data_IF_310814014911
#
_entry.id   IF_310814014911
#
_cell.length_a   1.000
_cell.length_b   1.000
_cell.length_c   1.000
_cell.angle_alpha   90.00
_cell.angle_beta   90.00
_cell.angle_gamma   90.00
#
_symmetry.space_group_name_H-M   'P 1'
#
loop_
_entity.id
_entity.type
_entity.pdbx_description
1 polymer ?
#
# COMPACT_ATOMS: atom_id res chain seq x y z
N UNK A 1 -0.17 7.80 -5.44
CA UNK A 1 0.71 8.65 -4.58
C UNK A 1 -0.09 9.75 -3.74
N UNK A 2 -1.31 10.24 -3.87
CA UNK A 2 -1.64 11.34 -3.17
C UNK A 2 -2.00 11.13 -2.12
N UNK A 3 -2.81 10.15 -1.61
CA UNK A 3 -3.39 9.31 -0.28
C UNK A 3 -2.33 9.11 0.61
N UNK A 4 -1.24 8.72 0.57
CA UNK A 4 -0.25 8.16 1.39
C UNK A 4 0.82 9.57 1.52
N UNK A 5 0.59 10.85 0.97
CA UNK A 5 1.30 12.09 1.24
C UNK A 5 0.67 12.48 2.28
N UNK A 6 -0.77 12.55 2.36
CA UNK A 6 -1.38 13.24 3.74
C UNK A 6 -1.39 12.72 4.89
N UNK A 7 -0.73 10.91 4.92
CA UNK A 7 -0.55 10.10 6.14
C UNK A 7 0.99 10.91 6.40
N UNK A 8 1.89 10.42 5.71
CA UNK A 8 3.29 11.12 5.83
C UNK A 8 3.85 12.55 6.37
N UNK A 9 2.46 13.68 6.02
CA UNK A 9 2.81 15.02 5.99
C UNK A 9 2.04 15.32 7.03
N UNK A 10 1.67 14.18 7.88
CA UNK A 10 0.72 14.41 9.06
C UNK A 10 1.89 13.98 10.54
N UNK A 11 2.91 13.31 9.65
CA UNK A 11 4.26 12.98 11.16
C UNK A 11 5.18 14.17 10.36
N UNK A 12 5.14 14.95 9.88
CA UNK A 12 6.00 15.46 9.70
C UNK A 12 7.15 14.79 8.47
N UNK A 13 6.86 14.24 8.13
CA UNK A 13 7.46 13.18 6.98
C UNK A 13 7.95 13.46 5.42
N UNK A 14 8.76 13.70 4.45
CA UNK A 14 8.60 13.91 3.27
C UNK A 14 8.18 12.77 2.24
N UNK A 15 7.51 13.45 1.48
CA UNK A 15 6.46 12.15 0.64
C UNK A 15 7.84 11.45 -0.09
N UNK A 16 8.97 11.29 -0.47
CA UNK A 16 9.45 10.71 -0.95
C UNK A 16 8.98 8.65 -1.16
N UNK A 17 9.69 8.05 -2.35
CA UNK A 17 9.19 7.10 -2.83
C UNK A 17 10.35 5.94 -1.70
N UNK A 18 11.17 6.18 -1.59
CA UNK A 18 12.19 5.79 -0.24
C UNK A 18 11.32 5.40 1.02
N UNK A 19 10.59 6.80 1.48
CA UNK A 19 10.20 7.18 2.78
C UNK A 19 8.70 6.10 2.56
N UNK A 20 8.05 6.09 1.30
CA UNK A 20 6.86 5.13 1.21
C UNK A 20 6.99 3.64 1.32
N UNK A 21 8.14 3.09 0.73
CA UNK A 21 8.91 1.76 0.91
C UNK A 21 9.28 1.60 2.18
N UNK A 22 10.26 2.02 2.82
CA UNK A 22 10.35 2.19 4.03
C UNK A 22 9.07 2.30 5.47
N UNK A 23 7.74 2.43 4.87
CA UNK A 23 6.79 2.56 5.29
C UNK A 23 5.89 1.35 5.54
N UNK A 24 6.13 0.79 3.71
CA UNK A 24 5.49 -0.74 3.69
C UNK A 24 6.55 -1.73 4.21
N UNK A 25 7.71 -1.59 4.27
CA UNK A 25 8.27 -2.29 4.87
C UNK A 25 8.17 -2.77 6.25
N UNK A 26 7.87 -1.25 6.89
CA UNK A 26 8.26 -1.86 8.62
C UNK A 26 6.65 -2.28 9.03
N UNK A 27 5.78 -2.59 7.63
CA UNK A 27 4.20 -3.19 8.31
C UNK A 27 4.33 -4.78 7.81
N UNK A 28 5.29 -4.68 6.57
CA UNK A 28 5.03 -5.94 5.95
C UNK A 28 6.45 -6.91 7.05
N UNK A 29 7.33 -6.55 7.18
CA UNK A 29 8.27 -7.42 8.36
C UNK A 29 7.67 -7.09 10.07
N UNK A 30 6.60 -6.74 10.06
CA UNK A 30 6.60 -7.17 11.60
C UNK A 30 6.80 -8.37 12.27
N UNK A 31 6.96 -8.73 13.08
CA UNK A 31 6.85 -9.56 13.89
C UNK A 31 6.08 -11.14 13.65
N UNK A 32 5.92 -12.04 13.75
CA UNK A 32 5.52 -13.43 13.19
C UNK A 32 3.93 -13.25 14.22
N UNK A 33 3.79 -12.82 15.25
CA UNK A 33 2.49 -12.51 15.80
C UNK A 33 1.42 -11.90 14.84
N UNK A 34 1.79 -11.53 13.47
CA UNK A 34 0.64 -11.16 12.66
C UNK A 34 0.38 -12.05 12.08
N UNK A 35 1.20 -13.11 11.83
CA UNK A 35 0.74 -13.94 10.51
C UNK A 35 -0.66 -14.45 11.09
N UNK A 36 -1.00 -14.88 11.87
CA UNK A 36 -2.46 -15.71 12.11
C UNK A 36 -3.37 -14.63 11.78
N UNK A 37 -3.13 -13.37 11.94
CA UNK A 37 -4.05 -12.11 11.99
C UNK A 37 -4.12 -11.69 10.14
N UNK A 38 -3.67 -12.19 9.76
CA UNK A 38 -3.72 -11.09 8.00
C UNK A 38 -2.96 -12.54 6.75
N UNK A 39 -4.80 -12.96 6.39
CA UNK A 39 -4.66 -13.65 5.48
C UNK A 39 -4.67 -12.63 4.09
N UNK A 40 -4.13 -11.54 4.02
CA UNK A 40 -3.89 -10.74 2.55
C UNK A 40 -3.62 -9.09 3.18
N UNK A 41 -3.11 -8.69 1.76
CA UNK A 41 -2.68 -7.28 1.86
C UNK A 41 -2.46 -7.16 0.69
N UNK A 42 -3.66 -6.01 0.70
CA UNK A 42 -4.42 -4.71 -1.20
C UNK A 42 -2.75 -4.10 -1.11
N UNK A 43 -1.88 -3.81 -2.05
CA UNK A 43 -0.61 -3.15 -2.27
C UNK A 43 -1.68 -2.50 -3.59
N UNK A 44 -0.63 -0.94 -3.80
CA UNK A 44 -0.63 0.04 -4.99
C UNK A 44 0.26 -0.52 -5.75
N UNK A 45 0.32 -0.25 -6.85
CA UNK A 45 1.19 -0.52 -8.24
C UNK A 45 2.92 -0.54 -7.85
N UNK A 46 3.06 0.90 -6.94
CA UNK A 46 4.60 0.97 -6.96
C UNK A 46 4.57 0.25 -5.82
N UNK A 47 4.56 0.23 -4.86
CA UNK A 47 4.77 -1.09 -3.70
C UNK A 47 4.85 -2.75 -4.14
N UNK A 48 4.13 -3.22 -5.50
CA UNK A 48 3.72 -4.29 -5.44
C UNK A 48 5.53 -4.72 -5.93
N UNK A 49 5.98 -4.14 -6.84
CA UNK A 49 7.52 -3.84 -7.06
C UNK A 49 8.70 -3.57 -6.11
N UNK A 50 7.95 -3.05 -5.19
CA UNK A 50 9.63 -2.38 -4.46
C UNK A 50 10.12 -3.83 -3.55
N UNK A 51 10.90 -3.48 -2.80
CA UNK A 51 12.41 -4.51 -2.12
C UNK A 51 12.71 -3.80 -0.71
N UNK A 52 12.44 -4.83 -0.16
CA UNK A 52 13.02 -4.93 1.29
C UNK A 52 14.40 -4.11 1.47
N UNK A 53 15.04 -3.91 2.33
CA UNK A 53 16.53 -3.54 3.10
C UNK A 53 17.45 -4.81 1.91
N UNK A 54 17.25 -5.86 2.30
CA UNK A 54 17.90 -7.36 2.11
C UNK A 54 17.53 -7.35 0.42
N UNK A 55 16.56 -6.62 -0.09
CA UNK A 55 16.69 -6.95 -2.00
C UNK A 55 15.24 -8.00 -1.99
N UNK A 56 14.88 -8.35 -0.83
CA UNK A 56 13.89 -9.07 -1.19
C UNK A 56 12.27 -8.21 -1.36
N UNK A 57 11.75 -8.69 -2.54
CA UNK A 57 10.66 -8.42 -3.26
C UNK A 57 9.02 -8.36 -1.79
N UNK A 58 8.49 -7.46 -1.55
CA UNK A 58 7.40 -7.24 -1.04
C UNK A 58 6.01 -8.25 -0.73
N UNK A 59 6.26 -8.41 -2.31
CA UNK A 59 5.10 -9.42 -2.58
C UNK A 59 6.05 -11.23 -2.54
N UNK A 60 7.16 -11.42 -1.72
CA UNK A 60 7.74 -12.72 -1.38
C UNK A 60 7.34 -12.67 0.47
N UNK A 61 7.82 -10.89 0.82
CA UNK A 61 8.02 -11.10 2.40
C UNK A 61 6.10 -11.55 2.42
N UNK A 62 5.51 -11.23 1.90
CA UNK A 62 3.44 -10.94 2.55
C UNK A 62 3.67 -12.79 2.59
N UNK A 63 3.81 -13.82 1.19
CA UNK A 63 3.52 -15.15 1.25
C UNK A 63 4.50 -15.62 1.93
N UNK A 64 5.56 -15.50 2.28
CA UNK A 64 6.10 -16.31 3.47
C UNK A 64 5.76 -16.07 5.11
N UNK A 65 5.28 -15.21 4.99
CA UNK A 65 4.17 -14.71 6.03
C UNK A 65 2.60 -15.40 6.07
N UNK A 66 2.52 -16.59 4.50
CA UNK A 66 1.02 -16.51 4.59
C UNK A 66 -0.02 -16.13 4.12
N UNK A 67 0.34 -14.84 3.82
CA UNK A 67 -0.93 -13.63 3.17
C UNK A 67 -0.95 -13.86 1.86
N UNK A 68 -2.00 -13.54 1.92
CA UNK A 68 -2.14 -13.18 -0.33
C UNK A 68 -2.00 -11.82 -0.95
N UNK A 69 -1.35 -11.46 -1.84
CA UNK A 69 -0.83 -10.61 -1.94
C UNK A 69 -2.23 -9.94 -3.42
N UNK A 70 -3.05 -9.41 -2.37
CA UNK A 70 -3.70 -7.94 -3.35
C UNK A 70 -3.47 -7.12 -4.05
N UNK A 71 -3.75 -6.64 -5.05
CA UNK A 71 -3.31 -5.47 -5.64
C UNK A 71 -4.69 -4.61 -6.20
N UNK A 72 -4.73 -3.60 -5.75
CA UNK A 72 -5.41 -2.04 -6.25
C UNK A 72 -5.41 -1.57 -7.55
N UNK A 73 -6.54 -1.95 -8.22
CA UNK A 73 -6.88 -1.63 -9.49
C UNK A 73 -7.23 -0.63 -10.54
N UNK A 74 -8.89 0.26 -9.37
CA UNK A 74 -8.81 1.55 -9.40
C UNK A 74 -7.95 2.54 -9.91
N UNK A 75 -8.61 3.33 -10.95
CA UNK A 75 -7.43 4.73 -10.90
C UNK A 75 -8.37 5.94 -9.85
N UNK A 76 -9.21 6.13 -9.22
CA UNK A 76 -9.59 6.81 -8.81
C UNK A 76 -10.90 7.10 -9.13
N UNK A 77 -11.42 7.72 -8.26
CA UNK A 77 -13.15 8.45 -8.62
C UNK A 77 -13.40 9.64 -9.84
N UNK A 78 -14.34 9.60 -10.31
CA UNK A 78 -14.73 10.94 -11.47
C UNK A 78 -16.00 10.97 -11.26
N UNK A 79 -16.33 12.67 -11.23
CA UNK A 79 -17.76 13.23 -11.12
C UNK A 79 -19.11 12.29 -11.74
N UNK A 80 -19.76 11.80 -11.38
CA UNK A 80 -21.07 11.47 -11.74
C UNK A 80 -21.56 12.62 -12.43
N UNK A 81 -21.89 12.65 -13.72
CA UNK A 81 -22.94 13.71 -14.78
C UNK A 81 -24.18 13.90 -14.26
N UNK A 82 -24.62 15.27 -14.11
CA UNK A 82 -26.41 14.86 -13.74
C UNK A 82 -26.48 15.23 -12.22
N UNK A 83 -25.67 14.68 -11.14
CA UNK A 83 -25.64 14.47 -9.83
C UNK A 83 -24.93 16.11 -8.89
N UNK A 84 -25.57 15.74 -7.62
CA UNK A 84 -25.22 16.78 -6.84
C UNK A 84 -23.93 16.19 -6.57
N UNK A 85 -22.66 15.86 -6.86
CA UNK A 85 -21.52 15.53 -5.94
C UNK A 85 -21.26 14.03 -5.77
N UNK A 86 -22.01 13.32 -6.80
CA UNK A 86 -21.70 11.49 -7.33
C UNK A 86 -20.62 11.54 -7.59
N UNK A 87 -20.05 10.20 -7.14
CA UNK A 87 -18.35 10.04 -8.19
C UNK A 87 -19.10 8.57 -8.72
N UNK A 88 -18.24 8.41 -9.40
CA UNK A 88 -18.06 6.68 -10.41
C UNK A 88 -16.45 6.36 -10.34
N UNK A 89 -15.95 5.12 -10.06
CA UNK A 89 -14.82 4.59 -10.51
C UNK A 89 -14.70 4.23 -11.45
N UNK A 90 -13.22 4.67 -12.18
CA UNK A 90 -12.43 4.26 -13.54
C UNK A 90 -11.22 3.85 -13.60
#
# INVERSE_FOLDING_TARGET
TGSIAKRLSSIGAENTEENRRFYRQLLFTADEKVNPCIGGVITFHETLYHKTDDGVAFTKVIKDKGGVVGIKVDKGVVPLAGTNGETTTQ
#
